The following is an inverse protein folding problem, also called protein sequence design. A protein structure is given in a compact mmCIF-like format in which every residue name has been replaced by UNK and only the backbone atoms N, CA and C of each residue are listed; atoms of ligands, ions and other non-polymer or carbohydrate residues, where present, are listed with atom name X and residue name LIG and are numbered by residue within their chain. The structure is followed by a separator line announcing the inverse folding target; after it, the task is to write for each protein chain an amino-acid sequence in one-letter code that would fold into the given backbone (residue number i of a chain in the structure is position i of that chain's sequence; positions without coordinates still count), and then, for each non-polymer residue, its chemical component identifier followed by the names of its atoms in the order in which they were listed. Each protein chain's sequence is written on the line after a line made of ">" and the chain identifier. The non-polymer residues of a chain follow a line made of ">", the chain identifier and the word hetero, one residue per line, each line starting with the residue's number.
data_IF_870191400905
#
_entry.id   IF_870191400905
#
_cell.length_a   1.000
_cell.length_b   1.000
_cell.length_c   1.000
_cell.angle_alpha   90.00
_cell.angle_beta   90.00
_cell.angle_gamma   90.00
#
_symmetry.space_group_name_H-M   'P 1'
#
loop_
_entity.id
_entity.type
_entity.pdbx_description
1 polymer ?
#
# COMPACT_ATOMS: atom_id res chain seq x y z
N UNK A 1 -10.60 36.96 -19.04
CA UNK A 1 -10.46 38.25 -17.61
C UNK A 1 -10.53 37.41 -16.35
N UNK A 2 -9.40 38.09 -15.44
CA UNK A 2 -8.20 38.44 -14.74
C UNK A 2 -7.67 37.12 -13.64
N UNK A 3 -6.35 37.59 -13.60
CA UNK A 3 -5.79 36.74 -12.54
C UNK A 3 -5.65 37.37 -11.36
N UNK A 4 -6.10 36.31 -10.28
CA UNK A 4 -5.71 37.11 -8.91
C UNK A 4 -4.41 36.11 -8.17
N UNK A 5 -2.90 36.31 -8.31
CA UNK A 5 -1.66 36.44 -7.46
C UNK A 5 -2.33 36.57 -6.11
N UNK A 6 -1.88 36.09 -5.18
CA UNK A 6 -1.64 36.58 -3.87
C UNK A 6 -0.63 36.10 -3.19
N UNK A 7 0.57 36.89 -3.41
CA UNK A 7 1.63 36.25 -2.04
C UNK A 7 1.96 37.43 -1.13
N UNK A 8 2.52 36.53 -0.51
CA UNK A 8 3.25 37.33 0.67
C UNK A 8 2.87 36.09 2.31
N UNK A 9 3.84 36.04 3.09
CA UNK A 9 4.73 36.74 3.44
C UNK A 9 5.73 36.18 4.71
N UNK A 10 7.30 36.43 4.33
CA UNK A 10 7.84 36.23 5.22
C UNK A 10 7.73 37.22 6.02
N UNK A 11 8.08 37.06 7.78
CA UNK A 11 8.52 36.97 8.90
C UNK A 11 9.55 36.73 9.58
N UNK A 12 10.51 37.60 9.42
CA UNK A 12 11.82 36.98 10.51
C UNK A 12 11.27 37.99 11.51
N UNK A 13 11.48 37.58 13.14
CA UNK A 13 11.77 38.04 14.18
C UNK A 13 12.83 38.50 14.35
N UNK A 14 13.51 39.23 14.84
CA UNK A 14 15.30 39.53 16.06
C UNK A 14 14.91 39.52 17.13
N UNK A 15 16.65 39.31 17.46
CA UNK A 15 16.73 38.97 18.71
C UNK A 15 17.11 39.95 19.29
N UNK A 16 16.78 40.10 21.21
CA UNK A 16 17.31 41.54 21.46
C UNK A 16 17.97 40.39 22.70
N UNK A 17 19.25 40.94 22.61
CA UNK A 17 20.01 41.27 24.04
C UNK A 17 19.79 41.76 24.95
N UNK A 18 19.65 41.56 26.15
CA UNK A 18 19.27 41.83 27.51
C UNK A 18 20.54 41.53 28.60
N UNK A 19 21.31 41.72 28.79
CA UNK A 19 22.11 42.22 30.42
C UNK A 19 21.18 42.79 31.27
N UNK A 20 21.53 42.14 32.58
CA UNK A 20 20.85 42.66 33.73
C UNK A 20 21.36 41.96 34.75
N UNK A 21 22.61 41.96 35.54
CA UNK A 21 23.31 41.68 36.71
C UNK A 21 22.33 41.61 38.28
N UNK A 22 21.77 40.93 38.63
CA UNK A 22 21.46 40.99 39.79
C UNK A 22 21.71 39.97 41.17
N UNK A 23 22.56 40.05 41.84
CA UNK A 23 22.78 38.69 42.68
C UNK A 23 21.66 39.27 43.99
N UNK A 24 20.79 38.12 44.20
CA UNK A 24 20.09 37.71 45.42
C UNK A 24 20.09 36.23 45.86
N UNK A 25 20.80 35.06 46.62
CA UNK A 25 20.55 34.14 47.64
C UNK A 25 19.41 33.29 47.22
N UNK A 26 20.26 32.05 47.40
CA UNK A 26 19.93 30.83 47.68
C UNK A 26 18.77 30.48 48.28
N UNK A 27 18.18 29.71 47.87
CA UNK A 27 17.14 28.99 48.27
C UNK A 27 17.26 27.29 47.85
N UNK A 28 17.75 26.36 48.42
CA UNK A 28 17.82 25.13 48.47
C UNK A 28 16.43 24.53 48.32
N UNK A 29 15.94 24.83 47.13
CA UNK A 29 14.88 23.35 46.55
C UNK A 29 15.18 22.46 45.69
N UNK A 30 15.28 21.06 46.88
CA UNK A 30 15.37 19.90 45.97
C UNK A 30 14.90 19.84 45.08
N UNK A 31 15.71 19.33 43.59
CA UNK A 31 15.31 19.56 42.60
C UNK A 31 14.14 18.03 42.41
N UNK A 32 12.86 18.15 42.27
CA UNK A 32 11.90 17.26 42.09
C UNK A 32 12.29 16.64 40.65
N UNK A 33 12.14 15.80 40.77
CA UNK A 33 12.99 14.31 39.40
C UNK A 33 11.81 15.06 38.44
N UNK A 34 12.00 15.62 37.44
CA UNK A 34 10.88 15.62 36.47
C UNK A 34 11.40 14.34 35.83
N UNK A 35 9.62 13.86 35.36
CA UNK A 35 9.47 12.81 34.74
C UNK A 35 10.36 12.46 33.87
N UNK A 36 11.38 11.31 33.57
CA UNK A 36 12.07 10.69 32.70
C UNK A 36 10.29 10.17 31.23
N UNK A 37 10.56 11.33 30.07
CA UNK A 37 9.59 10.80 29.11
C UNK A 37 10.89 10.02 28.10
N UNK A 38 10.49 9.11 28.62
CA UNK A 38 10.98 7.86 27.73
C UNK A 38 10.59 8.40 26.14
N UNK A 39 11.92 8.44 25.33
CA UNK A 39 11.63 8.53 23.44
C UNK A 39 10.61 7.19 23.34
N UNK A 40 9.28 7.47 22.90
CA UNK A 40 8.36 6.67 22.19
C UNK A 40 8.97 5.99 20.78
N UNK A 41 10.36 5.38 20.95
CA UNK A 41 10.45 4.77 19.81
C UNK A 41 9.43 3.86 18.83
N UNK A 42 8.62 5.30 17.90
CA UNK A 42 8.04 4.34 16.98
C UNK A 42 9.02 2.79 16.31
N UNK A 43 8.64 2.06 16.29
CA UNK A 43 9.17 1.21 15.15
C UNK A 43 9.93 1.08 14.36
N UNK A 44 11.19 1.55 13.82
CA UNK A 44 11.50 1.60 12.53
C UNK A 44 10.82 0.49 11.63
N UNK A 45 10.37 1.01 10.66
CA UNK A 45 9.15 -0.28 9.75
C UNK A 45 10.76 -1.48 9.37
N UNK A 46 10.48 -2.64 9.34
CA UNK A 46 11.11 -3.89 9.32
C UNK A 46 11.31 -3.69 8.06
N UNK A 47 12.42 -4.05 7.93
CA UNK A 47 13.77 -3.95 7.02
C UNK A 47 13.24 -5.08 6.09
N UNK A 48 12.15 -5.04 4.73
CA UNK A 48 11.87 -5.50 3.82
C UNK A 48 12.67 -6.36 2.79
N UNK A 49 12.50 -7.81 2.77
CA UNK A 49 14.02 -8.03 2.03
C UNK A 49 13.66 -8.50 0.84
N UNK A 50 14.01 -7.73 0.10
CA UNK A 50 13.64 -8.19 -1.50
C UNK A 50 13.76 -9.87 -1.80
N UNK A 51 12.72 -10.55 -2.76
CA UNK A 51 12.24 -11.47 -2.63
C UNK A 51 11.95 -11.79 -3.91
N UNK A 52 12.42 -11.82 -5.43
CA UNK A 52 13.11 -11.94 -6.96
C UNK A 52 12.31 -13.31 -7.00
N UNK A 53 12.64 -14.31 -6.18
CA UNK A 53 12.42 -15.30 -6.23
C UNK A 53 10.99 -16.31 -5.67
N UNK A 54 9.95 -15.07 -5.80
CA UNK A 54 8.32 -15.49 -5.40
C UNK A 54 8.00 -14.53 -7.01
N UNK A 55 8.53 -14.00 -7.50
CA UNK A 55 7.81 -13.79 -9.02
C UNK A 55 7.00 -14.75 -9.47
N UNK A 56 7.57 -15.79 -9.72
CA UNK A 56 6.55 -16.83 -10.87
C UNK A 56 5.53 -17.10 -9.90
N UNK A 57 5.46 -17.27 -8.42
CA UNK A 57 4.47 -17.31 -8.22
C UNK A 57 3.83 -16.26 -7.68
N UNK A 58 3.51 -15.29 -7.53
CA UNK A 58 3.00 -14.52 -7.43
C UNK A 58 2.25 -13.79 -9.00
N UNK A 59 3.05 -14.13 -10.15
CA UNK A 59 2.20 -14.23 -11.30
C UNK A 59 1.30 -15.59 -11.43
N UNK A 60 1.77 -16.30 -10.94
CA UNK A 60 0.93 -17.15 -11.29
C UNK A 60 -0.09 -17.45 -10.48
N UNK A 61 -0.04 -16.76 -9.53
CA UNK A 61 -1.78 -15.93 -8.53
C UNK A 61 -2.19 -15.57 -9.15
N UNK A 62 -1.70 -14.11 -9.89
CA UNK A 62 -2.56 -13.36 -10.77
C UNK A 62 -3.57 -13.84 -12.03
N UNK A 63 -2.56 -14.68 -12.88
CA UNK A 63 -3.27 -15.45 -13.63
C UNK A 63 -4.25 -16.46 -13.63
N UNK A 64 -4.50 -17.18 -12.42
CA UNK A 64 -5.56 -17.76 -11.55
C UNK A 64 -6.51 -17.44 -11.44
N UNK A 65 -6.58 -15.39 -11.28
CA UNK A 65 -7.63 -14.61 -11.60
C UNK A 65 -8.34 -14.70 -12.74
N UNK A 66 -7.17 -14.83 -13.97
CA UNK A 66 -8.26 -14.39 -14.43
C UNK A 66 -8.20 -16.15 -15.48
N UNK A 67 -7.62 -17.26 -14.52
CA UNK A 67 -8.50 -18.59 -14.76
C UNK A 67 -9.93 -18.87 -15.54
N UNK A 68 -10.73 -19.99 -15.66
CA UNK A 68 -11.93 -20.23 -15.83
C UNK A 68 -12.53 -20.25 -14.49
N UNK A 69 -14.19 -19.92 -14.49
CA UNK A 69 -15.01 -19.67 -13.22
C UNK A 69 -15.65 -18.76 -12.52
N UNK A 70 -15.90 -18.66 -11.53
CA UNK A 70 -16.35 -17.52 -10.86
C UNK A 70 -15.24 -17.19 -9.79
N UNK A 71 -15.45 -15.64 -9.46
CA UNK A 71 -14.82 -14.74 -8.14
C UNK A 71 -15.77 -15.39 -6.89
N UNK A 72 -16.96 -15.94 -6.81
CA UNK A 72 -17.60 -16.49 -5.91
C UNK A 72 -17.14 -17.89 -5.70
N UNK A 73 -16.32 -18.62 -6.51
CA UNK A 73 -15.81 -20.06 -6.57
C UNK A 73 -14.33 -20.19 -6.51
N UNK A 74 -13.47 -20.76 -7.70
CA UNK A 74 -12.39 -20.79 -8.04
C UNK A 74 -11.62 -20.17 -7.94
N UNK A 75 -11.90 -18.52 -8.32
CA UNK A 75 -10.92 -17.71 -8.77
C UNK A 75 -11.05 -17.29 -7.05
N UNK A 76 -12.11 -17.06 -6.45
CA UNK A 76 -12.14 -16.76 -4.65
C UNK A 76 -10.91 -17.31 -4.52
N UNK A 77 -10.23 -18.59 -4.32
CA UNK A 77 -9.05 -19.22 -3.76
C UNK A 77 -7.99 -18.20 -3.65
N UNK A 78 -7.58 -17.53 -5.06
CA UNK A 78 -6.59 -16.90 -5.13
C UNK A 78 -6.67 -15.36 -4.05
N UNK A 79 -7.84 -15.00 -3.27
CA UNK A 79 -8.36 -13.92 -2.66
C UNK A 79 -8.14 -14.04 -1.11
N UNK A 80 -7.49 -13.14 -0.29
CA UNK A 80 -7.73 -13.56 0.87
C UNK A 80 -9.03 -13.76 1.77
N UNK A 81 -9.33 -14.48 2.32
CA UNK A 81 -10.76 -14.72 2.68
C UNK A 81 -11.78 -15.17 1.58
N UNK A 82 -11.61 -14.96 0.41
CA UNK A 82 -12.53 -15.38 -0.78
C UNK A 82 -12.93 -13.79 -0.86
N UNK A 83 -14.08 -13.56 -1.86
CA UNK A 83 -15.15 -12.30 -2.30
C UNK A 83 -16.48 -13.38 -1.62
N UNK A 84 -17.34 -12.13 -0.93
CA UNK A 84 -18.42 -12.36 -0.43
C UNK A 84 -19.23 -12.66 -1.86
N UNK A 85 -20.55 -12.83 -1.69
CA UNK A 85 -21.47 -13.18 -2.47
C UNK A 85 -21.83 -12.09 -3.05
N UNK A 86 -21.94 -10.74 -3.15
CA UNK A 86 -22.48 -9.58 -3.91
C UNK A 86 -21.03 -8.70 -4.25
N UNK A 87 -19.92 -9.54 -3.38
CA UNK A 87 -18.53 -8.99 -4.00
C UNK A 87 -18.11 -9.76 -5.48
N UNK A 88 -18.67 -10.74 -4.77
CA UNK A 88 -18.32 -11.80 -6.64
C UNK A 88 -18.95 -11.58 -7.54
N UNK A 89 -20.52 -11.41 -6.89
CA UNK A 89 -21.13 -11.21 -8.44
C UNK A 89 -20.91 -9.76 -9.20
N UNK A 90 -20.16 -8.71 -8.28
CA UNK A 90 -19.68 -7.25 -8.76
C UNK A 90 -18.37 -7.94 -9.73
N UNK A 91 -17.50 -8.41 -9.00
CA UNK A 91 -16.46 -8.83 -9.81
C UNK A 91 -16.38 -9.54 -10.86
N UNK A 92 -17.50 -10.61 -10.84
CA UNK A 92 -17.77 -11.38 -12.66
C UNK A 92 -18.13 -10.84 -13.45
N UNK A 93 -19.17 -9.52 -12.81
CA UNK A 93 -19.55 -8.72 -13.84
C UNK A 93 -18.38 -7.86 -14.09
N UNK A 94 -17.45 -7.28 -13.38
CA UNK A 94 -16.14 -5.96 -13.85
C UNK A 94 -15.46 -7.15 -14.75
N UNK A 95 -14.89 -8.06 -14.24
CA UNK A 95 -14.21 -8.90 -15.36
C UNK A 95 -15.09 -9.34 -16.68
N UNK A 96 -16.45 -9.72 -16.82
CA UNK A 96 -17.12 -9.75 -18.11
C UNK A 96 -16.85 -8.60 -18.84
N UNK A 97 -17.34 -7.88 -18.22
CA UNK A 97 -17.34 -5.98 -19.01
C UNK A 97 -15.67 -5.82 -19.73
N UNK A 98 -14.53 -6.37 -18.85
CA UNK A 98 -13.56 -6.29 -19.21
C UNK A 98 -12.87 -7.19 -20.43
N UNK A 99 -13.44 -8.86 -20.50
CA UNK A 99 -13.42 -9.01 -21.38
C UNK A 99 -14.34 -8.58 -22.71
N UNK A 100 -15.54 -8.39 -22.71
CA UNK A 100 -15.83 -7.79 -23.78
C UNK A 100 -15.77 -6.39 -24.39
N UNK A 101 -14.96 -5.70 -23.74
CA UNK A 101 -14.04 -4.33 -24.17
C UNK A 101 -12.54 -4.84 -24.67
N UNK A 102 -12.69 -6.08 -24.83
CA UNK A 102 -11.11 -6.73 -25.52
C UNK A 102 -9.78 -6.51 -24.31
N UNK A 103 -10.27 -6.46 -23.24
CA UNK A 103 -9.04 -6.29 -22.29
C UNK A 103 -8.30 -7.26 -21.74
N UNK A 104 -8.71 -8.15 -21.63
CA UNK A 104 -8.72 -9.46 -21.32
C UNK A 104 -7.96 -10.88 -22.58
N UNK A 105 -7.43 -11.63 -22.46
CA UNK A 105 -6.46 -11.38 -20.88
C UNK A 105 -5.02 -10.61 -20.64
N UNK A 106 -4.90 -10.36 -19.40
CA UNK A 106 -3.89 -9.25 -19.44
C UNK A 106 -2.49 -10.24 -19.13
N UNK A 107 -1.02 -9.50 -19.63
CA UNK A 107 -0.11 -10.16 -18.98
C UNK A 107 0.50 -8.95 -17.79
N UNK A 108 1.07 -9.91 -17.02
CA UNK A 108 1.56 -9.11 -15.54
C UNK A 108 2.98 -9.17 -15.65
N UNK A 109 3.37 -7.99 -15.46
CA UNK A 109 5.31 -7.85 -15.03
C UNK A 109 5.07 -7.38 -13.34
N UNK A 110 5.97 -8.33 -12.74
CA UNK A 110 6.26 -8.10 -11.60
C UNK A 110 7.55 -7.33 -11.19
N UNK A 111 7.89 -6.33 -10.78
CA UNK A 111 8.75 -5.82 -9.85
C UNK A 111 8.85 -5.35 -8.60
N UNK A 112 10.29 -5.08 -8.20
CA UNK A 112 10.50 -4.51 -6.66
C UNK A 112 9.30 -5.37 -5.72
N UNK A 113 9.60 -6.70 -5.60
CA UNK A 113 8.92 -7.45 -4.82
C UNK A 113 10.03 -7.69 -3.37
N UNK A 114 9.07 -7.36 -2.13
CA UNK A 114 9.50 -7.03 -0.97
C UNK A 114 8.73 -7.97 0.13
N UNK A 115 9.09 -8.53 0.59
CA UNK A 115 8.63 -9.80 1.54
C UNK A 115 9.38 -9.24 3.22
N UNK A 116 7.96 -9.82 4.03
CA UNK A 116 7.86 -9.63 5.06
C UNK A 116 7.09 -10.83 6.07
N UNK A 117 7.55 -11.79 6.86
CA UNK A 117 6.95 -12.94 7.13
C UNK A 117 6.11 -13.29 5.86
N UNK A 118 4.79 -13.63 6.61
CA UNK A 118 4.05 -14.48 5.42
C UNK A 118 3.27 -13.52 4.17
N UNK A 119 3.83 -12.28 4.46
CA UNK A 119 3.39 -10.98 3.26
C UNK A 119 4.06 -10.90 2.42
N UNK A 120 3.95 -10.21 1.16
CA UNK A 120 4.80 -9.81 0.13
C UNK A 120 4.25 -8.50 -0.89
N UNK A 121 4.48 -7.08 -0.43
CA UNK A 121 4.64 -6.52 -1.51
C UNK A 121 4.89 -6.07 -2.83
N UNK A 122 4.42 -5.87 -4.15
CA UNK A 122 5.00 -5.74 -5.24
C UNK A 122 4.70 -5.32 -6.01
N UNK A 123 5.22 -4.47 -6.93
CA UNK A 123 4.57 -3.38 -7.80
C UNK A 123 4.36 -4.35 -9.32
N UNK A 124 2.98 -4.19 -9.80
CA UNK A 124 2.21 -5.03 -10.77
C UNK A 124 2.25 -3.67 -11.90
N UNK A 125 2.62 -4.38 -12.58
CA UNK A 125 2.59 -3.72 -13.81
C UNK A 125 1.21 -4.84 -14.99
N UNK A 126 -0.29 -4.04 -14.90
CA UNK A 126 -0.92 -5.51 -16.32
C UNK A 126 -0.99 -4.84 -17.54
N UNK A 127 -0.20 -5.27 -18.20
CA UNK A 127 -0.64 -4.53 -19.78
C UNK A 127 -2.21 -5.66 -20.40
N UNK A 128 -3.08 -4.88 -21.28
CA UNK A 128 -4.32 -5.64 -21.76
C UNK A 128 -3.60 -5.95 -23.68
N UNK A 129 -4.44 -6.82 -23.86
CA UNK A 129 -3.73 -6.90 -25.75
C UNK A 129 -4.11 -5.44 -26.18
N UNK A 130 -4.93 -4.42 -25.93
CA UNK A 130 -4.83 -3.25 -26.45
C UNK A 130 -4.11 -2.13 -26.44
N UNK A 131 -3.04 -2.50 -25.43
CA UNK A 131 -1.55 -1.84 -25.56
C UNK A 131 -2.07 -0.98 -24.04
N UNK A 132 -2.74 -0.92 -23.28
CA UNK A 132 -3.14 -0.26 -22.64
C UNK A 132 -2.41 -1.10 -20.87
N UNK A 133 -1.73 -0.09 -20.36
CA UNK A 133 -0.95 -0.44 -18.78
C UNK A 133 -1.59 0.29 -17.66
N UNK A 134 -1.83 -0.38 -16.63
CA UNK A 134 -1.47 -0.15 -15.54
C UNK A 134 -0.92 -0.49 -14.10
N UNK A 135 -0.24 0.54 -13.42
CA UNK A 135 0.49 -0.38 -12.83
C UNK A 135 0.47 -0.16 -10.96
N UNK A 136 0.61 -1.04 -10.18
CA UNK A 136 -0.01 -0.77 -8.90
C UNK A 136 0.75 -1.40 -7.68
N UNK A 137 0.81 -0.95 -6.78
CA UNK A 137 1.31 -1.86 -5.74
C UNK A 137 -0.06 -2.60 -4.79
N UNK A 138 0.84 -4.31 -4.95
CA UNK A 138 -0.06 -4.91 -4.86
C UNK A 138 0.54 -6.13 -3.30
N UNK A 139 -0.45 -5.93 -2.28
CA UNK A 139 0.02 -6.80 -1.62
C UNK A 139 -0.80 -8.47 -1.53
N UNK A 140 0.44 -9.11 -1.09
CA UNK A 140 -0.05 -10.69 -1.57
C UNK A 140 0.29 -11.61 0.44
N UNK A 141 -0.64 -12.48 0.76
CA UNK A 141 -0.36 -13.53 1.33
C UNK A 141 -0.12 -14.51 1.32
N UNK A 142 0.83 -15.46 2.19
CA UNK A 142 0.61 -16.86 1.61
C UNK A 142 -0.36 -17.38 2.53
N UNK A 143 -1.08 -18.26 1.96
CA UNK A 143 -2.23 -18.86 2.15
C UNK A 143 -2.92 -20.25 0.93
N UNK A 144 -3.89 -21.09 1.70
CA UNK A 144 -3.88 -21.93 1.06
C UNK A 144 -4.64 -22.13 -0.78
N UNK A 145 -3.80 -21.07 -1.11
CA UNK A 145 -4.45 -21.51 -2.42
C UNK A 145 -3.67 -22.22 -3.52
N UNK A 146 -3.61 -22.57 -5.03
CA UNK A 146 -2.76 -23.04 -5.53
C UNK A 146 -1.54 -23.01 -5.92
N UNK A 147 -1.13 -21.90 -5.62
CA UNK A 147 -0.12 -21.12 -5.77
C UNK A 147 1.02 -20.73 -4.59
N UNK A 148 0.11 -20.97 -3.25
CA UNK A 148 0.70 -20.75 -1.80
C UNK A 148 0.31 -19.59 -1.56
N UNK A 149 0.40 -18.56 -2.69
CA UNK A 149 -0.19 -16.89 -2.15
C UNK A 149 -1.61 -16.67 -2.99
N UNK A 150 -2.02 -15.74 -1.43
CA UNK A 150 -3.36 -14.97 -2.19
C UNK A 150 -2.97 -13.48 -2.12
N UNK A 151 -4.04 -12.82 -2.75
CA UNK A 151 -4.09 -11.43 -2.79
C UNK A 151 -4.90 -10.73 -1.73
N UNK A 152 -3.92 -9.77 -1.52
CA UNK A 152 -5.16 -9.51 0.05
C UNK A 152 -6.61 -8.97 -0.49
N UNK A 153 -7.78 -9.03 0.13
CA UNK A 153 -9.06 -8.63 -0.42
C UNK A 153 -9.12 -7.28 -0.83
N UNK A 154 -8.13 -6.09 0.51
CA UNK A 154 -7.94 -5.09 -0.35
C UNK A 154 -7.42 -4.45 -1.38
N UNK A 155 -6.43 -5.56 -1.74
CA UNK A 155 -5.62 -5.40 -3.04
C UNK A 155 -6.24 -6.34 -4.46
N UNK A 156 -6.90 -7.22 -4.23
CA UNK A 156 -7.99 -7.47 -4.77
C UNK A 156 -8.91 -6.67 -5.43
N UNK A 157 -10.04 -5.93 -4.42
CA UNK A 157 -10.88 -4.67 -5.04
C UNK A 157 -9.89 -3.65 -5.81
N UNK A 158 -9.13 -3.03 -4.99
CA UNK A 158 -8.03 -1.93 -5.95
C UNK A 158 -8.12 -2.61 -7.27
N UNK A 159 -7.93 -3.71 -7.75
CA UNK A 159 -7.57 -4.01 -8.78
C UNK A 159 -8.78 -4.28 -9.94
N UNK A 160 -9.55 -4.75 -9.31
CA UNK A 160 -11.25 -4.39 -9.78
C UNK A 160 -11.82 -3.08 -10.05
N UNK A 161 -11.30 -2.00 -8.81
CA UNK A 161 -11.61 -0.62 -9.60
C UNK A 161 -10.80 0.21 -10.48
N UNK A 162 -9.78 -0.46 -10.46
CA UNK A 162 -8.67 0.34 -11.44
C UNK A 162 -8.88 -0.47 -13.14
N UNK A 163 -10.08 -1.21 -13.11
CA UNK A 163 -9.78 -1.86 -14.95
C UNK A 163 -11.86 -1.64 -15.05
N UNK A 164 -12.06 -0.88 -14.90
CA UNK A 164 -13.55 -0.35 -14.87
C UNK A 164 -13.58 1.08 -15.38
#
# INVERSE_FOLDING_TARGET
>A
VTLKLLATGVAAAAIVSGVAAGVTSVAFSSPVPAPAVQPVVFGAPMPQTPAPELQSQLVATLNGLQGGGSFSGSKGSYIQFGLGRFEGIAADRAFNNASAKGLLPLSFNIADIDQDGPSATANVTATAPNGQTASQSIQFIEGPSPTGWQLTKQSAMSLMSGAS
#
